data_IF_695491979629
#
_entry.id   IF_695491979629
#
_cell.length_a   1.000
_cell.length_b   1.000
_cell.length_c   1.000
_cell.angle_alpha   90.00
_cell.angle_beta   90.00
_cell.angle_gamma   90.00
#
_symmetry.space_group_name_H-M   'P 1'
#
loop_
_entity.id
_entity.type
_entity.pdbx_description
1 polymer ?
#
# COMPACT_ATOMS: atom_id res chain seq x y z
N UNK A 1 32.47 -9.70 8.39
CA UNK A 1 31.53 -8.76 9.00
C UNK A 1 29.97 -8.37 8.14
N UNK A 2 30.26 -7.69 7.10
CA UNK A 2 30.03 -7.29 6.24
C UNK A 2 29.26 -8.33 5.62
N UNK A 3 29.70 -9.67 4.92
CA UNK A 3 29.97 -10.34 4.07
C UNK A 3 28.51 -11.21 4.86
N UNK A 4 28.80 -11.61 6.69
CA UNK A 4 28.28 -11.74 6.99
C UNK A 4 26.15 -11.58 7.05
N UNK A 5 26.85 -9.82 7.15
CA UNK A 5 25.41 -9.40 7.24
C UNK A 5 24.46 -9.17 6.05
N UNK A 6 25.37 -9.89 4.97
CA UNK A 6 24.09 -9.73 3.53
C UNK A 6 23.97 -11.08 3.42
N UNK A 7 24.64 -11.83 3.83
CA UNK A 7 24.02 -13.40 3.88
C UNK A 7 22.74 -13.30 4.68
N UNK A 8 23.05 -12.50 6.15
CA UNK A 8 21.99 -12.84 7.13
C UNK A 8 20.57 -12.18 6.41
N UNK A 9 20.75 -10.95 5.54
CA UNK A 9 19.79 -9.95 4.95
C UNK A 9 19.37 -10.77 3.77
N UNK A 10 19.65 -11.41 3.38
CA UNK A 10 19.42 -12.16 2.11
C UNK A 10 18.64 -13.59 2.97
N UNK A 11 18.93 -13.98 3.53
CA UNK A 11 18.25 -15.53 4.68
C UNK A 11 16.47 -14.86 4.96
N UNK A 12 16.56 -13.88 5.72
CA UNK A 12 15.30 -13.00 6.52
C UNK A 12 14.75 -12.71 5.32
N UNK A 13 14.89 -11.87 3.68
CA UNK A 13 14.31 -11.51 3.17
C UNK A 13 13.65 -12.66 2.45
N UNK A 14 14.60 -13.82 1.90
CA UNK A 14 14.29 -15.17 0.66
C UNK A 14 13.30 -15.93 1.99
N UNK A 15 13.54 -15.69 2.71
CA UNK A 15 12.55 -16.76 3.86
C UNK A 15 13.52 -18.44 3.87
N UNK A 16 14.64 -18.26 3.37
CA UNK A 16 15.66 -19.83 3.69
C UNK A 16 16.44 -19.21 5.12
N UNK A 17 16.12 -18.78 5.90
CA UNK A 17 17.23 -18.57 7.29
C UNK A 17 17.06 -20.48 7.54
N UNK A 18 18.00 -20.97 8.34
CA UNK A 18 18.25 -22.05 8.98
C UNK A 18 17.21 -21.95 10.38
N UNK A 19 16.75 -20.80 10.98
CA UNK A 19 15.99 -20.68 12.05
C UNK A 19 14.75 -19.90 11.97
N UNK A 20 13.15 -21.03 11.69
CA UNK A 20 12.21 -20.25 11.67
C UNK A 20 11.38 -19.84 12.53
N UNK A 21 10.87 -19.01 12.41
CA UNK A 21 9.99 -18.14 13.61
C UNK A 21 8.62 -18.80 13.44
N UNK A 22 8.33 -19.23 14.18
CA UNK A 22 7.17 -20.00 14.16
C UNK A 22 5.88 -18.96 14.97
N UNK A 23 6.30 -18.02 15.93
CA UNK A 23 5.04 -16.86 16.44
C UNK A 23 4.36 -16.12 15.42
N UNK A 24 5.21 -15.09 14.66
CA UNK A 24 5.39 -13.75 13.99
C UNK A 24 5.82 -14.01 12.43
N UNK A 25 5.09 -13.14 11.76
CA UNK A 25 5.47 -12.95 10.08
C UNK A 25 6.57 -12.21 10.02
N UNK A 26 7.88 -12.32 9.73
CA UNK A 26 8.99 -11.60 9.80
C UNK A 26 9.17 -11.37 8.17
N UNK A 27 10.58 -10.16 7.98
CA UNK A 27 10.85 -10.12 6.70
C UNK A 27 10.30 -10.37 5.61
N UNK A 28 10.80 -11.15 4.77
CA UNK A 28 10.36 -11.22 2.96
C UNK A 28 8.70 -11.32 3.66
N UNK A 29 8.20 -12.19 4.78
CA UNK A 29 7.02 -13.42 4.54
C UNK A 29 5.57 -11.82 4.97
N UNK A 30 6.64 -10.81 5.60
CA UNK A 30 5.51 -9.77 6.14
C UNK A 30 5.42 -9.02 4.89
N UNK A 31 6.54 -9.00 4.33
CA UNK A 31 6.42 -8.08 2.98
C UNK A 31 5.71 -8.91 2.24
N UNK A 32 5.62 -10.08 2.02
CA UNK A 32 4.60 -10.56 1.19
C UNK A 32 3.14 -10.33 1.58
N UNK A 33 2.65 -10.95 2.87
CA UNK A 33 1.48 -10.14 3.36
C UNK A 33 1.16 -8.70 3.53
N UNK A 34 1.84 -7.85 3.29
CA UNK A 34 1.80 -6.23 3.40
C UNK A 34 1.38 -5.97 1.58
N UNK A 35 2.05 -6.49 0.65
CA UNK A 35 1.48 -6.54 -0.70
C UNK A 35 0.75 -7.09 -1.23
N UNK A 36 0.32 -8.47 -0.10
CA UNK A 36 -1.03 -8.97 -1.08
C UNK A 36 -2.10 -9.21 -0.17
N UNK A 37 -1.90 -9.03 1.04
CA UNK A 37 -3.16 -8.48 2.18
C UNK A 37 -3.95 -7.39 2.46
N UNK A 38 -2.17 -6.68 3.11
CA UNK A 38 -2.90 -5.40 3.70
C UNK A 38 -3.08 -4.14 2.21
N UNK A 39 -2.06 -4.45 1.56
CA UNK A 39 -2.39 -3.05 0.28
C UNK A 39 -3.89 -3.23 -0.51
N UNK A 40 -4.07 -4.80 -1.19
CA UNK A 40 -5.70 -5.20 -1.22
C UNK A 40 -6.29 -4.67 -0.52
N UNK A 41 -6.83 -5.25 1.04
CA UNK A 41 -7.23 -4.25 1.74
C UNK A 41 -7.80 -2.93 1.78
N UNK A 42 -7.05 -2.52 2.17
CA UNK A 42 -6.93 -0.85 1.81
C UNK A 42 -7.49 -0.17 0.80
N UNK A 43 -7.06 -0.76 -0.51
CA UNK A 43 -7.87 0.08 -2.19
C UNK A 43 -9.11 -0.88 -1.53
N UNK A 44 -10.02 -1.68 -1.24
CA UNK A 44 -11.15 -1.98 -1.28
C UNK A 44 -11.90 -1.56 0.27
N UNK A 45 -10.92 -1.02 1.11
CA UNK A 45 -11.71 -0.44 2.33
C UNK A 45 -11.98 1.02 2.18
N UNK A 46 -11.61 1.49 0.69
CA UNK A 46 -11.73 2.97 0.49
C UNK A 46 -13.42 2.90 0.11
N UNK A 47 -13.80 3.65 1.15
CA UNK A 47 -15.49 3.54 0.95
C UNK A 47 -15.78 4.42 -0.15
N UNK A 48 -17.02 4.04 -0.70
CA UNK A 48 -17.40 4.51 -1.60
C UNK A 48 -18.93 5.41 -1.79
N UNK A 49 -19.38 6.46 -1.31
CA UNK A 49 -20.60 7.46 -0.87
C UNK A 49 -21.30 7.22 -2.34
N UNK A 50 -22.02 6.30 -2.52
CA UNK A 50 -22.56 5.92 -3.86
C UNK A 50 -23.44 7.44 -4.47
N UNK A 51 -24.19 8.30 -3.23
CA UNK A 51 -24.85 9.12 -2.85
C UNK A 51 -24.40 10.49 -3.18
N UNK A 52 -23.50 10.04 -2.58
CA UNK A 52 -22.60 11.55 -2.83
C UNK A 52 -21.94 11.47 -3.95
N UNK A 53 -21.39 10.49 -5.14
CA UNK A 53 -20.83 10.52 -6.03
C UNK A 53 -22.06 10.56 -7.29
N UNK A 54 -23.61 10.16 -6.91
CA UNK A 54 -24.51 10.49 -7.98
C UNK A 54 -24.77 12.11 -7.92
N UNK A 55 -24.76 12.75 -6.78
CA UNK A 55 -24.79 14.18 -6.61
C UNK A 55 -23.91 14.87 -7.38
N UNK A 56 -22.31 14.44 -7.01
CA UNK A 56 -21.00 15.48 -7.93
C UNK A 56 -20.82 15.06 -8.84
N UNK A 57 -21.68 13.54 -9.65
CA UNK A 57 -21.79 13.44 -11.26
C UNK A 57 -23.00 14.66 -11.79
N UNK A 58 -23.85 14.68 -10.85
CA UNK A 58 -25.24 15.48 -11.30
C UNK A 58 -25.24 16.95 -11.76
N UNK A 59 -24.14 17.21 -10.46
CA UNK A 59 -23.19 18.86 -10.47
C UNK A 59 -22.56 18.90 -11.73
N UNK A 60 -21.67 17.99 -11.95
CA UNK A 60 -20.71 18.53 -12.74
C UNK A 60 -21.25 18.37 -14.46
N UNK A 61 -21.70 17.34 -14.84
CA UNK A 61 -23.12 17.66 -15.93
C UNK A 61 -23.70 19.37 -15.60
N UNK A 62 -24.84 19.51 -15.09
CA UNK A 62 -25.32 20.35 -15.09
C UNK A 62 -23.90 22.01 -15.08
N UNK A 63 -22.71 21.75 -14.86
CA UNK A 63 -21.88 22.47 -14.49
C UNK A 63 -21.17 23.02 -15.97
N UNK A 64 -20.82 21.88 -16.48
CA UNK A 64 -20.27 22.01 -18.28
C UNK A 64 -21.00 22.36 -19.58
N UNK A 65 -22.71 22.01 -18.83
CA UNK A 65 -23.24 22.48 -19.80
C UNK A 65 -23.93 23.89 -19.85
N UNK A 66 -23.99 24.86 -18.24
CA UNK A 66 -23.81 25.98 -17.91
C UNK A 66 -25.20 26.59 -18.20
N UNK A 67 -25.76 27.41 -18.85
CA UNK A 67 -26.71 27.92 -19.40
C UNK A 67 -27.56 27.55 -20.68
N UNK A 68 -26.67 26.83 -21.36
CA UNK A 68 -27.30 26.10 -22.63
C UNK A 68 -27.97 24.45 -22.23
N UNK A 69 -28.78 24.42 -22.96
CA UNK A 69 -29.82 22.80 -22.70
C UNK A 69 -29.12 21.87 -23.16
N UNK A 70 -28.17 20.74 -22.28
CA UNK A 70 -27.46 19.02 -22.72
C UNK A 70 -28.46 18.46 -23.43
N UNK A 71 -27.76 18.04 -24.51
CA UNK A 71 -28.96 16.87 -24.87
C UNK A 71 -27.81 15.55 -24.49
N UNK A 72 -26.82 15.82 -24.40
CA UNK A 72 -25.77 14.67 -24.48
C UNK A 72 -24.80 14.74 -22.95
N UNK A 73 -24.51 13.56 -22.18
CA UNK A 73 -23.82 13.70 -21.10
C UNK A 73 -22.55 14.53 -21.46
N UNK A 74 -21.69 15.29 -21.00
CA UNK A 74 -20.27 15.86 -21.71
C UNK A 74 -19.16 14.73 -20.95
N UNK A 75 -18.05 14.44 -22.14
CA UNK A 75 -17.02 13.62 -21.51
C UNK A 75 -16.01 13.96 -20.35
N UNK A 76 -16.08 15.36 -20.30
CA UNK A 76 -15.40 15.99 -19.51
C UNK A 76 -16.14 15.83 -17.90
N UNK A 77 -17.23 15.30 -17.82
CA UNK A 77 -17.66 15.33 -16.38
C UNK A 77 -17.33 13.58 -15.91
N UNK A 78 -17.17 12.88 -17.14
CA UNK A 78 -17.12 11.31 -16.73
C UNK A 78 -15.37 11.62 -16.51
N UNK A 79 -14.49 12.21 -17.01
CA UNK A 79 -13.24 12.51 -16.91
C UNK A 79 -12.81 12.86 -15.47
N UNK A 80 -13.76 14.23 -15.11
CA UNK A 80 -13.71 15.10 -13.94
C UNK A 80 -13.56 13.98 -12.85
N UNK A 81 -15.07 13.57 -12.71
CA UNK A 81 -14.95 11.93 -11.84
C UNK A 81 -14.37 11.02 -11.73
N UNK A 82 -13.81 10.54 -12.80
CA UNK A 82 -13.04 9.27 -12.68
C UNK A 82 -11.69 9.62 -12.07
N UNK A 83 -11.03 10.65 -12.90
CA UNK A 83 -9.65 11.52 -12.38
C UNK A 83 -9.57 11.70 -10.77
N UNK A 84 -10.76 12.13 -10.21
CA UNK A 84 -10.76 12.47 -8.88
C UNK A 84 -10.85 11.18 -8.30
N UNK A 85 -11.79 9.92 -8.42
CA UNK A 85 -11.61 8.84 -7.67
C UNK A 85 -10.03 8.21 -7.84
N UNK A 86 -9.67 7.85 -9.09
CA UNK A 86 -8.20 7.72 -9.53
C UNK A 86 -7.28 8.51 -8.25
N UNK A 87 -7.47 9.19 -8.13
CA UNK A 87 -6.08 10.13 -6.60
C UNK A 87 -6.37 9.72 -5.57
N UNK A 88 -7.62 9.13 -5.20
CA UNK A 88 -7.93 8.46 -4.14
C UNK A 88 -7.10 7.36 -3.63
N UNK A 89 -6.42 6.60 -4.92
CA UNK A 89 -5.67 5.32 -4.72
C UNK A 89 -4.37 6.04 -4.20
N UNK A 90 -3.64 7.15 -4.72
CA UNK A 90 -2.54 7.58 -4.15
C UNK A 90 -2.10 7.09 -2.76
N UNK A 91 -2.94 7.07 -1.51
CA UNK A 91 -2.56 7.06 0.13
C UNK A 91 -2.61 5.89 0.09
N UNK A 92 -3.15 4.85 -0.13
CA UNK A 92 -2.71 3.33 -0.06
C UNK A 92 -1.24 3.38 -0.56
N UNK A 93 -1.20 3.58 -1.51
CA UNK A 93 0.20 3.18 -2.49
C UNK A 93 1.60 3.42 -1.40
N UNK A 94 0.88 4.52 -0.73
CA UNK A 94 1.67 5.59 0.25
C UNK A 94 1.96 5.17 1.45
N UNK A 95 1.09 4.30 1.34
CA UNK A 95 1.03 3.60 3.01
C UNK A 95 1.53 2.12 2.70
N UNK A 96 1.61 1.90 1.46
CA UNK A 96 2.16 0.34 1.39
C UNK A 96 3.41 0.84 1.42
N UNK A 97 4.24 1.70 0.82
CA UNK A 97 5.57 1.91 0.76
C UNK A 97 5.90 2.32 2.06
N UNK A 98 5.40 2.89 2.98
CA UNK A 98 5.73 3.52 4.30
C UNK A 98 5.84 1.52 4.98
N UNK A 99 5.35 0.86 5.19
CA UNK A 99 4.93 -0.80 5.73
C UNK A 99 6.49 -1.46 5.49
N UNK A 100 6.29 -1.43 4.02
CA UNK A 100 7.80 -2.09 3.80
C UNK A 100 8.95 -1.64 4.01
N UNK A 101 8.40 -0.43 3.84
CA UNK A 101 10.36 0.89 4.14
C UNK A 101 10.50 0.31 6.04
N UNK A 102 9.18 0.01 7.01
CA UNK A 102 9.31 -0.28 8.09
C UNK A 102 9.67 -1.63 8.47
N UNK A 103 9.38 -2.55 7.70
CA UNK A 103 9.60 -3.65 7.71
C UNK A 103 11.16 -4.36 7.45
N UNK A 104 11.57 -3.83 6.06
CA UNK A 104 13.38 -3.48 6.06
C UNK A 104 13.98 -2.82 6.78
N UNK A 105 13.72 -1.78 7.31
CA UNK A 105 14.71 -1.39 8.65
C UNK A 105 14.16 -2.41 9.65
N UNK A 106 13.14 -2.79 10.35
CA UNK A 106 13.02 -3.72 11.05
C UNK A 106 14.16 -5.19 10.92
N UNK A 107 14.09 -5.51 9.42
CA UNK A 107 14.96 -6.42 9.13
C UNK A 107 16.68 -6.30 9.15
N UNK A 108 17.02 -4.88 8.77
CA UNK A 108 18.32 -4.66 8.97
C UNK A 108 18.27 -4.39 10.43
N UNK A 109 18.09 -4.03 11.24
CA UNK A 109 18.57 -3.66 12.79
C UNK A 109 18.49 -4.92 13.44
N UNK A 110 17.93 -5.70 12.72
CA UNK A 110 17.99 -7.55 13.49
C UNK A 110 18.66 -8.29 12.96
N UNK A 111 19.57 -8.11 11.84
CA UNK A 111 20.66 -8.71 10.84
C UNK A 111 22.11 -7.97 12.06
N UNK A 112 21.66 -6.66 12.30
CA UNK A 112 23.20 -6.26 13.26
C UNK A 112 22.89 -5.85 14.64
N UNK A 113 22.02 -6.96 15.43
CA UNK A 113 21.95 -7.66 16.43
C UNK A 113 23.47 -8.90 16.98
N UNK A 114 24.15 -8.16 17.48
CA UNK A 114 25.07 -9.11 17.91
C UNK A 114 24.36 -10.24 18.83
N UNK A 115 24.76 -11.43 18.54
CA UNK A 115 23.78 -12.77 19.52
C UNK A 115 24.83 -11.79 21.13
N UNK A 116 23.68 -11.71 22.13
CA UNK A 116 23.83 -11.52 23.41
C UNK A 116 24.98 -12.46 23.82
N UNK A 117 26.63 -12.75 24.37
CA UNK A 117 26.87 -13.83 24.59
C UNK A 117 26.30 -13.69 26.76
N UNK A 118 25.22 -14.28 26.28
CA UNK A 118 24.49 -14.75 27.61
C UNK A 118 25.00 -15.71 28.13
N UNK A 119 26.03 -15.73 29.17
CA UNK A 119 26.41 -17.41 29.56
C UNK A 119 27.27 -18.46 29.00
N UNK A 120 28.31 -19.08 28.72
CA UNK A 120 29.34 -19.78 29.53
C UNK A 120 30.50 -19.01 29.89
#
# INVERSE_FOLDING_TARGET
MVQQFAVDFEKRIEGSGDQIDTYELSGGARINRIFHERFPFELVKMEFDEKELRREISYAIKNIHGIRTGLFTPDMAFETIVKKQVKKIREPCLKCVDMVISELISTVRQCTKKPSLTYI
#
